data_IF_397867495455
#
_entry.id   IF_397867495455
#
_cell.length_a   1.000
_cell.length_b   1.000
_cell.length_c   1.000
_cell.angle_alpha   90.00
_cell.angle_beta   90.00
_cell.angle_gamma   90.00
#
_symmetry.space_group_name_H-M   'P 1'
#
loop_
_entity.id
_entity.type
_entity.pdbx_description
1 polymer ?
#
# COMPACT_ATOMS: atom_id res chain seq x y z
N UNK A 1 -8.95 -31.29 15.70
CA UNK A 1 -8.94 -30.31 14.96
C UNK A 1 -7.50 -29.65 15.37
N UNK A 2 -6.31 -29.46 14.30
CA UNK A 2 -5.22 -29.73 14.03
C UNK A 2 -4.83 -28.16 14.08
N UNK A 3 -4.29 -27.11 14.75
CA UNK A 3 -3.97 -25.76 14.74
C UNK A 3 -2.87 -26.14 14.13
N UNK A 4 -2.68 -25.36 12.91
CA UNK A 4 -1.90 -25.08 12.20
C UNK A 4 -1.24 -23.63 12.37
N UNK A 5 0.09 -23.97 13.29
CA UNK A 5 0.31 -22.22 13.74
C UNK A 5 1.14 -21.46 12.60
N UNK A 6 0.91 -20.42 11.90
CA UNK A 6 1.08 -20.02 10.43
C UNK A 6 2.37 -18.64 11.09
N UNK A 7 3.63 -18.88 11.34
CA UNK A 7 4.90 -17.97 11.86
C UNK A 7 4.52 -16.65 11.26
N UNK A 8 5.21 -15.80 12.47
CA UNK A 8 5.36 -14.49 12.71
C UNK A 8 4.21 -13.31 11.82
N UNK A 9 3.86 -13.00 12.72
CA UNK A 9 3.13 -11.58 12.67
C UNK A 9 2.68 -11.17 13.79
N UNK A 10 3.87 -10.07 13.84
CA UNK A 10 3.65 -9.14 14.56
C UNK A 10 2.25 -8.84 15.44
N UNK A 11 1.53 -8.96 17.02
CA UNK A 11 0.21 -9.18 16.93
C UNK A 11 -0.34 -7.83 16.63
N UNK A 12 0.10 -6.50 16.17
CA UNK A 12 -0.77 -5.75 15.35
C UNK A 12 -1.41 -5.75 14.34
N UNK A 13 -2.79 -5.41 14.46
CA UNK A 13 -3.77 -5.97 12.98
C UNK A 13 -2.70 -4.76 11.79
N UNK A 14 -2.73 -5.28 10.79
CA UNK A 14 -2.81 -5.25 9.41
C UNK A 14 -3.01 -3.53 9.33
N UNK A 15 -4.20 -2.99 9.52
CA UNK A 15 -4.77 -1.98 9.64
C UNK A 15 -3.72 -0.61 10.43
N UNK A 16 -3.36 -1.05 11.77
CA UNK A 16 -2.71 -0.27 12.27
C UNK A 16 -0.82 -0.26 11.90
N UNK A 17 -0.39 -1.41 11.40
CA UNK A 17 0.74 -1.55 10.33
C UNK A 17 0.66 -0.77 9.16
N UNK A 18 -0.22 -0.38 8.39
CA UNK A 18 -0.61 0.38 7.44
C UNK A 18 -0.89 1.74 7.66
N UNK A 19 -1.04 2.48 8.81
CA UNK A 19 -1.15 3.58 9.67
C UNK A 19 -2.80 4.14 9.15
N UNK A 20 -3.57 3.82 9.21
CA UNK A 20 -5.02 3.86 8.63
C UNK A 20 -5.56 4.31 9.73
N UNK A 21 -6.55 5.84 9.89
CA UNK A 21 -6.94 6.44 10.93
C UNK A 21 -8.28 6.43 10.65
N UNK A 22 -8.95 7.15 11.80
CA UNK A 22 -10.45 7.50 11.25
C UNK A 22 -10.29 8.65 10.70
N UNK A 23 -11.59 8.80 9.87
CA UNK A 23 -11.26 10.37 9.00
C UNK A 23 -10.91 10.18 7.96
N UNK A 24 -9.99 8.82 7.52
CA UNK A 24 -9.74 8.73 6.26
C UNK A 24 -10.06 8.53 4.79
N UNK A 25 -10.22 8.93 4.09
CA UNK A 25 -10.54 8.45 2.90
C UNK A 25 -9.33 7.41 2.17
N UNK A 26 -9.66 5.93 1.81
CA UNK A 26 -8.86 5.57 1.15
C UNK A 26 -9.14 5.24 -0.30
N UNK A 27 -8.01 5.03 -1.07
CA UNK A 27 -8.42 4.65 -2.63
C UNK A 27 -7.20 3.48 -2.37
N UNK A 28 -8.25 1.86 -3.07
CA UNK A 28 -8.02 0.56 -3.05
C UNK A 28 -7.99 0.59 -4.60
N UNK A 29 -6.77 -0.18 -5.05
CA UNK A 29 -6.74 -0.38 -6.57
C UNK A 29 -5.66 -1.81 -6.66
N UNK A 30 -6.13 -2.35 -7.38
CA UNK A 30 -5.74 -3.86 -7.86
C UNK A 30 -5.47 -5.05 -6.94
N UNK A 31 -6.42 -4.89 -5.86
CA UNK A 31 -6.27 -5.33 -5.07
C UNK A 31 -6.77 -6.83 -4.66
N UNK A 32 -6.14 -8.02 -4.48
CA UNK A 32 -6.63 -9.32 -4.07
C UNK A 32 -7.82 -9.38 -3.62
N UNK A 33 -8.41 -10.70 -4.16
CA UNK A 33 -9.94 -10.79 -4.06
C UNK A 33 -10.19 -10.38 -2.75
N UNK A 34 -9.38 -10.81 -1.51
CA UNK A 34 -9.25 -11.20 0.15
C UNK A 34 -9.07 -9.93 0.45
N UNK A 35 -8.48 -8.96 -0.37
CA UNK A 35 -8.58 -7.58 0.69
C UNK A 35 -9.34 -7.07 1.68
N UNK A 36 -10.38 -7.19 1.33
CA UNK A 36 -11.72 -6.93 2.75
C UNK A 36 -11.13 -7.94 3.93
N UNK A 37 -10.64 -8.89 4.09
CA UNK A 37 -10.04 -9.88 4.76
C UNK A 37 -9.13 -9.42 5.55
N UNK A 38 -7.87 -8.61 4.75
CA UNK A 38 -6.62 -7.89 5.34
C UNK A 38 -7.10 -6.38 6.22
N UNK A 39 -8.55 -5.74 5.58
CA UNK A 39 -8.62 -4.95 6.85
C UNK A 39 -9.57 -5.28 7.50
N UNK A 40 -9.97 -6.32 8.16
CA UNK A 40 -10.96 -6.12 8.99
C UNK A 40 -11.12 -5.16 10.58
N UNK A 41 -10.44 -4.61 10.68
CA UNK A 41 -10.50 -3.94 12.07
C UNK A 41 -9.94 -2.40 11.56
N UNK A 42 -10.74 -2.12 10.47
CA UNK A 42 -10.77 -0.44 10.33
C UNK A 42 -11.56 0.55 11.43
N UNK A 43 -10.63 1.32 12.14
CA UNK A 43 -11.36 2.45 12.59
C UNK A 43 -12.45 3.07 11.99
N UNK A 44 -13.47 3.67 12.98
CA UNK A 44 -14.78 4.47 12.79
C UNK A 44 -14.09 5.61 11.43
N UNK A 45 -15.39 5.72 10.66
CA UNK A 45 -15.36 6.83 9.75
C UNK A 45 -14.00 6.74 8.89
N UNK A 46 -13.97 5.89 8.18
CA UNK A 46 -13.01 5.21 6.92
C UNK A 46 -14.03 5.61 5.88
N UNK A 47 -13.44 6.04 4.94
CA UNK A 47 -14.67 6.03 3.44
C UNK A 47 -13.41 5.81 2.37
N UNK A 48 -14.16 4.67 1.80
CA UNK A 48 -13.59 3.86 0.29
C UNK A 48 -13.73 4.77 -0.57
N UNK A 49 -12.96 5.60 -1.47
CA UNK A 49 -13.51 6.51 -2.73
C UNK A 49 -12.83 5.67 -4.11
N UNK A 50 -13.75 5.49 -5.14
CA UNK A 50 -13.45 4.56 -6.37
C UNK A 50 -13.31 5.90 -7.49
N UNK A 51 -13.76 7.03 -7.38
CA UNK A 51 -13.35 7.95 -8.56
C UNK A 51 -11.80 8.71 -8.48
N UNK A 52 -11.21 8.93 -9.19
CA UNK A 52 -10.22 9.71 -9.13
C UNK A 52 -10.12 11.15 -8.74
N UNK A 53 -11.41 12.03 -8.76
CA UNK A 53 -11.37 13.65 -8.44
C UNK A 53 -11.23 13.63 -7.13
N UNK A 54 -11.63 12.95 -6.04
CA UNK A 54 -11.64 13.30 -4.83
C UNK A 54 -10.11 13.07 -4.61
N UNK A 55 -8.81 13.99 -3.78
CA UNK A 55 -8.11 13.67 -2.66
C UNK A 55 -7.96 12.45 -1.70
N UNK A 56 -7.18 11.91 -1.83
CA UNK A 56 -7.26 10.97 -0.61
C UNK A 56 -5.94 10.76 0.76
N UNK A 57 -6.12 10.30 1.59
CA UNK A 57 -5.85 10.26 3.01
C UNK A 57 -4.36 9.20 2.82
N UNK A 58 -5.12 8.03 1.86
CA UNK A 58 -4.26 6.77 1.75
C UNK A 58 -4.55 5.94 0.57
N UNK A 59 -3.51 5.71 -0.68
CA UNK A 59 -3.82 5.35 -1.63
C UNK A 59 -3.06 2.96 -1.24
N UNK A 60 -3.51 2.61 -1.26
CA UNK A 60 -3.32 1.28 -1.50
C UNK A 60 -2.84 0.71 -2.66
N UNK A 61 -1.76 0.76 -3.60
CA UNK A 61 -1.40 -0.06 -4.85
C UNK A 61 -1.09 -1.48 -4.96
N UNK A 62 -1.23 -2.66 -5.62
CA UNK A 62 -0.75 -4.10 -5.91
C UNK A 62 -0.43 -3.83 -7.23
N UNK A 63 0.98 -3.98 -7.39
CA UNK A 63 1.48 -3.77 -8.72
C UNK A 63 2.18 -4.91 -8.84
N UNK A 64 2.16 -6.13 -10.43
CA UNK A 64 2.83 -6.77 -10.69
C UNK A 64 4.10 -6.54 -11.78
N UNK A 65 4.08 -5.21 -12.44
CA UNK A 65 4.74 -4.89 -13.14
C UNK A 65 5.80 -4.12 -12.99
N UNK A 66 6.63 -3.61 -13.29
CA UNK A 66 8.16 -2.30 -12.95
C UNK A 66 6.90 -1.13 -13.94
N UNK A 67 6.88 -1.64 -15.32
CA UNK A 67 6.23 -0.65 -16.33
C UNK A 67 4.31 -0.24 -16.04
N UNK A 68 3.55 -0.83 -15.31
CA UNK A 68 2.87 -0.28 -15.12
C UNK A 68 2.79 0.56 -13.76
N UNK A 69 3.83 0.41 -12.33
CA UNK A 69 3.71 1.39 -11.10
C UNK A 69 4.65 2.51 -11.94
N UNK A 70 5.27 2.03 -12.83
CA UNK A 70 5.86 3.56 -13.31
C UNK A 70 5.27 4.52 -13.85
N UNK A 71 4.25 4.13 -14.98
CA UNK A 71 2.97 4.76 -15.78
C UNK A 71 1.91 5.33 -14.04
N UNK A 72 1.30 4.24 -13.48
CA UNK A 72 0.60 4.55 -12.66
C UNK A 72 1.02 5.80 -11.35
N UNK A 73 1.57 5.58 -10.67
CA UNK A 73 2.50 6.27 -9.92
C UNK A 73 2.15 7.46 -10.06
N UNK A 74 2.48 8.15 -10.94
CA UNK A 74 2.12 10.16 -10.68
C UNK A 74 0.81 10.18 -10.89
N UNK A 75 -0.09 9.35 -11.34
CA UNK A 75 -1.16 9.56 -11.48
C UNK A 75 -2.05 9.28 -10.40
N UNK A 76 -1.66 8.45 -9.41
CA UNK A 76 -1.43 8.19 -7.99
C UNK A 76 -1.12 9.17 -7.10
N UNK A 77 -0.79 9.66 -7.53
CA UNK A 77 0.38 11.05 -6.41
C UNK A 77 -0.56 12.44 -6.81
N UNK A 78 -0.91 12.83 -7.72
CA UNK A 78 -2.08 13.72 -8.58
C UNK A 78 -3.25 13.64 -7.78
N UNK A 79 -3.54 12.21 -7.08
CA UNK A 79 -4.92 12.22 -5.94
C UNK A 79 -4.56 11.65 -5.14
N UNK A 80 -3.63 12.28 -4.11
CA UNK A 80 -2.71 12.32 -2.62
C UNK A 80 -3.31 13.43 -2.43
N UNK A 81 -3.56 13.54 -1.18
CA UNK A 81 -3.28 14.68 0.10
C UNK A 81 -2.00 14.96 0.21
N UNK A 82 -1.82 16.41 0.31
CA UNK A 82 -0.10 16.39 0.66
C UNK A 82 0.78 15.86 1.75
N UNK A 83 -0.40 15.52 3.04
CA UNK A 83 -0.32 15.00 4.17
C UNK A 83 -0.44 13.37 3.60
N UNK A 84 -1.08 12.57 2.90
CA UNK A 84 -1.28 11.42 2.68
C UNK A 84 -0.07 10.71 2.73
N UNK A 85 -0.61 9.03 2.05
CA UNK A 85 0.71 7.97 1.90
C UNK A 85 -0.13 7.30 0.70
N UNK A 86 0.98 6.64 0.57
CA UNK A 86 0.75 5.52 -0.52
C UNK A 86 1.69 4.43 0.17
N UNK A 87 1.01 3.14 0.11
CA UNK A 87 1.60 1.70 0.10
C UNK A 87 1.66 1.19 -1.29
N UNK A 88 2.63 0.88 -1.40
CA UNK A 88 2.86 0.41 -3.19
C UNK A 88 3.15 -1.63 -2.32
N UNK A 89 2.03 -2.40 -2.97
CA UNK A 89 2.55 -4.08 -2.96
C UNK A 89 2.76 -4.45 -4.01
N UNK A 90 3.82 -5.18 -4.08
CA UNK A 90 4.30 -6.46 -4.93
C UNK A 90 4.31 -8.10 -4.10
N UNK A 91 4.09 -8.97 -5.01
CA UNK A 91 4.31 -10.30 -4.47
C UNK A 91 5.53 -10.63 -3.75
N UNK A 92 5.63 -11.19 -2.45
CA UNK A 92 6.87 -12.12 -2.25
C UNK A 92 7.58 -12.86 -3.32
N UNK A 93 8.51 -12.95 -3.11
CA UNK A 93 9.31 -14.40 -3.94
C UNK A 93 9.11 -15.54 -3.95
N UNK A 94 8.43 -16.20 -2.34
CA UNK A 94 7.94 -17.15 -2.03
C UNK A 94 6.53 -17.68 -2.73
N UNK A 95 5.88 -16.31 -3.02
CA UNK A 95 4.03 -16.68 -3.37
C UNK A 95 4.52 -17.02 -5.13
N UNK A 96 5.10 -17.55 -5.49
CA UNK A 96 4.81 -17.86 -7.29
C UNK A 96 4.16 -17.35 -8.21
N UNK A 97 4.24 -15.80 -7.70
CA UNK A 97 3.34 -15.10 -8.65
C UNK A 97 4.03 -14.53 -9.83
N UNK A 98 3.55 -13.77 -10.91
CA UNK A 98 4.58 -13.72 -12.42
C UNK A 98 4.95 -12.34 -11.67
N UNK A 99 6.08 -11.75 -11.51
CA UNK A 99 6.50 -10.18 -11.49
C UNK A 99 7.67 -9.66 -11.85
N UNK A 100 7.69 -8.70 -12.02
CA UNK A 100 9.46 -8.66 -12.48
C UNK A 100 9.70 -7.26 -11.30
N UNK A 101 8.75 -7.27 -10.08
CA UNK A 101 8.99 -6.29 -8.82
C UNK A 101 9.68 -6.94 -8.09
N UNK A 102 10.45 -6.28 -7.22
CA UNK A 102 10.64 -6.45 -5.72
C UNK A 102 10.97 -5.07 -5.30
N UNK A 103 10.87 -5.13 -4.12
CA UNK A 103 11.01 -4.21 -3.11
C UNK A 103 12.28 -3.36 -3.35
N UNK A 104 13.54 -3.14 -3.59
CA UNK A 104 14.31 -2.85 -4.38
C UNK A 104 13.90 -1.61 -5.90
N UNK A 105 12.97 -2.59 -6.60
CA UNK A 105 12.13 -1.75 -8.03
C UNK A 105 11.30 -0.77 -7.26
N UNK A 106 10.50 -1.23 -6.64
CA UNK A 106 9.56 -0.64 -5.73
C UNK A 106 10.48 0.82 -5.24
N UNK A 107 11.21 0.96 -4.45
CA UNK A 107 12.28 1.72 -4.37
C UNK A 107 12.70 2.79 -4.91
N UNK A 108 12.87 1.92 -5.38
CA UNK A 108 13.87 3.23 -6.70
C UNK A 108 12.73 3.97 -7.51
N UNK A 109 11.67 3.39 -8.03
CA UNK A 109 10.39 4.03 -8.40
C UNK A 109 9.83 5.09 -7.70
N UNK A 110 9.30 5.04 -6.60
CA UNK A 110 9.28 5.75 -5.64
C UNK A 110 10.17 6.76 -5.50
N UNK A 111 11.41 6.24 -5.37
CA UNK A 111 12.16 7.74 -4.74
C UNK A 111 12.41 8.72 -6.54
N UNK A 112 12.36 7.85 -7.72
CA UNK A 112 12.49 8.57 -8.49
C UNK A 112 11.09 9.85 -8.92
N UNK A 113 10.21 9.66 -8.61
CA UNK A 113 9.25 10.52 -8.16
C UNK A 113 8.90 10.90 -7.40
N UNK A 114 10.07 11.13 -6.93
CA UNK A 114 10.17 12.50 -5.50
C UNK A 114 9.76 12.62 -3.90
N UNK A 115 9.30 10.71 -4.35
CA UNK A 115 8.72 10.13 -2.74
C UNK A 115 9.97 9.60 -1.86
N UNK A 116 9.92 10.06 -0.13
CA UNK A 116 10.69 9.03 0.66
C UNK A 116 10.17 8.29 0.81
N UNK A 117 10.51 6.68 0.88
CA UNK A 117 9.71 5.67 1.59
C UNK A 117 10.09 5.71 3.46
N UNK A 118 9.31 4.64 4.02
CA UNK A 118 8.97 5.12 5.89
C UNK A 118 9.07 3.92 6.16
N UNK A 119 8.42 3.38 5.53
CA UNK A 119 8.65 1.82 6.40
C UNK A 119 8.03 0.44 5.48
N UNK A 120 8.40 -0.56 5.57
CA UNK A 120 7.85 -1.93 4.73
C UNK A 120 7.47 -2.50 5.62
N UNK A 121 6.58 -3.14 5.48
CA UNK A 121 5.70 -4.55 6.06
C UNK A 121 6.10 -5.93 4.93
N UNK A 122 5.25 -7.02 5.90
CA UNK A 122 4.27 -7.77 5.49
C UNK A 122 2.73 -7.48 5.70
N UNK A 123 2.43 -7.60 4.34
CA UNK A 123 0.72 -7.42 4.42
C UNK A 123 0.16 -8.71 4.37
N UNK A 124 0.13 -9.93 3.36
CA UNK A 124 0.09 -11.23 4.01
C UNK A 124 1.13 -12.24 3.48
N UNK A 125 0.65 -13.25 3.55
CA UNK A 125 1.50 -14.77 2.61
C UNK A 125 1.93 -13.96 1.42
N UNK A 126 1.12 -13.03 0.50
CA UNK A 126 1.59 -12.95 -0.74
C UNK A 126 1.90 -11.95 -0.97
N UNK A 127 1.40 -10.64 0.04
CA UNK A 127 2.32 -9.34 -0.58
C UNK A 127 3.14 -8.82 0.07
N UNK A 128 4.28 -8.27 0.21
CA UNK A 128 4.89 -7.49 0.69
C UNK A 128 4.81 -5.64 0.53
N UNK A 129 4.47 -4.69 1.38
CA UNK A 129 4.41 -3.33 0.97
C UNK A 129 5.13 -2.29 1.36
N UNK A 130 5.41 -1.02 0.58
CA UNK A 130 6.27 -0.10 1.30
C UNK A 130 5.43 0.96 1.00
N UNK A 131 5.40 1.79 2.12
CA UNK A 131 5.26 2.88 2.46
C UNK A 131 6.09 4.19 1.70
N UNK A 132 5.23 4.89 1.02
CA UNK A 132 5.71 6.18 0.77
C UNK A 132 5.18 7.63 1.21
N UNK A 133 5.79 8.86 1.07
CA UNK A 133 4.78 10.21 1.41
C UNK A 133 5.77 10.96 0.77
N UNK A 134 4.74 12.28 0.84
CA UNK A 134 6.00 13.41 0.06
C UNK A 134 6.29 14.21 1.19
N UNK A 135 7.96 14.29 0.80
CA UNK A 135 8.60 14.51 1.53
C UNK A 135 8.27 16.00 2.44
N UNK A 136 8.85 16.53 3.61
CA UNK A 136 8.11 17.49 4.59
C UNK A 136 8.33 18.70 3.52
N UNK A 137 9.51 18.76 2.90
CA UNK A 137 9.72 20.09 2.25
C UNK A 137 9.24 20.42 1.37
N UNK A 138 8.87 19.25 0.53
CA UNK A 138 7.92 19.07 -0.76
C UNK A 138 6.03 19.43 -0.38
N UNK A 139 6.07 19.92 0.71
CA UNK A 139 4.85 19.36 0.83
C UNK A 139 3.78 21.31 0.50
N UNK A 140 3.02 21.24 -0.16
CA UNK A 140 2.53 22.44 -0.29
C UNK A 140 1.15 22.80 0.94
#
# INVERSE_FOLDING_TARGET
MVANRLSGYSGTPLVKKLGIKSGYKLRILNEPESYIDLIKELPEEVYFIEGADIPVDFIHYFALKTRELEKDLPLLLDQLEQKGMIWISWPKKAAKRKTDLDGNAVRKIGIKHGLVDIKVCSVNEVWSGLKFVIPLKDRK
#
